data_IF_371217166356
#
_entry.id   IF_371217166356
#
_cell.length_a   1.000
_cell.length_b   1.000
_cell.length_c   1.000
_cell.angle_alpha   90.00
_cell.angle_beta   90.00
_cell.angle_gamma   90.00
#
_symmetry.space_group_name_H-M   'P 1'
#
loop_
_entity.id
_entity.type
_entity.pdbx_description
1 polymer ?
#
# COMPACT_ATOMS: atom_id res chain seq x y z
N UNK A 1 -21.11 -8.12 7.08
CA UNK A 1 -22.12 -6.95 7.08
C UNK A 1 -23.03 -7.65 6.50
N UNK A 2 -23.25 -8.28 4.90
CA UNK A 2 -24.40 -9.13 4.45
C UNK A 2 -24.72 -10.58 4.74
N UNK A 3 -23.99 -10.97 5.61
CA UNK A 3 -24.23 -11.75 6.72
C UNK A 3 -24.90 -11.51 8.51
N UNK A 4 -24.56 -10.62 8.83
CA UNK A 4 -25.19 -9.70 9.68
C UNK A 4 -26.72 -9.51 9.65
N UNK A 5 -26.81 -8.71 8.44
CA UNK A 5 -28.00 -8.39 7.99
C UNK A 5 -29.41 -9.49 7.51
N UNK A 6 -28.94 -10.68 7.22
CA UNK A 6 -29.27 -12.19 6.96
C UNK A 6 -29.50 -12.66 7.97
N UNK A 7 -28.57 -12.59 8.99
CA UNK A 7 -29.21 -12.88 10.38
C UNK A 7 -30.28 -12.00 11.10
N UNK A 8 -30.98 -11.14 10.89
CA UNK A 8 -31.78 -10.62 11.52
C UNK A 8 -33.15 -10.46 11.26
N UNK A 9 -32.96 -10.76 9.34
CA UNK A 9 -34.22 -11.46 9.04
C UNK A 9 -34.89 -10.64 8.08
N UNK A 10 -36.37 -10.40 8.07
CA UNK A 10 -36.92 -9.77 6.86
C UNK A 10 -37.34 -8.68 7.45
N UNK A 11 -37.27 -7.34 7.23
CA UNK A 11 -37.70 -5.99 7.89
C UNK A 11 -36.69 -4.85 8.24
N UNK A 12 -35.59 -5.39 8.58
CA UNK A 12 -34.63 -5.00 8.71
C UNK A 12 -34.13 -3.54 7.93
N UNK A 13 -34.41 -2.32 7.92
CA UNK A 13 -34.08 -0.98 7.54
C UNK A 13 -32.94 -0.86 7.32
N UNK A 14 -32.02 -1.02 5.95
CA UNK A 14 -30.70 -0.03 5.80
C UNK A 14 -30.32 1.06 6.35
N UNK A 15 -29.39 1.45 6.82
CA UNK A 15 -28.90 2.81 7.72
C UNK A 15 -29.00 3.75 6.38
N UNK A 16 -29.55 4.95 6.60
CA UNK A 16 -28.98 5.76 5.84
C UNK A 16 -28.09 6.43 5.22
N UNK A 17 -27.88 7.21 4.19
CA UNK A 17 -26.44 7.71 3.61
C UNK A 17 -26.16 8.66 4.81
N UNK A 18 -27.26 9.26 5.50
CA UNK A 18 -26.65 10.63 6.25
C UNK A 18 -26.07 9.47 7.88
N UNK A 19 -26.78 8.45 7.98
CA UNK A 19 -26.49 7.94 8.89
C UNK A 19 -25.09 7.02 8.98
N UNK A 20 -25.13 6.39 7.84
CA UNK A 20 -23.55 6.22 7.24
C UNK A 20 -22.37 6.99 7.16
N UNK A 21 -22.70 8.52 6.91
CA UNK A 21 -21.95 9.41 6.44
C UNK A 21 -21.44 10.05 7.86
N UNK A 22 -22.47 9.97 8.67
CA UNK A 22 -22.05 10.87 9.92
C UNK A 22 -22.16 10.15 10.97
N UNK A 23 -22.74 9.65 12.00
CA UNK A 23 -22.99 8.82 13.42
C UNK A 23 -21.98 7.84 13.51
N UNK A 24 -22.35 7.26 12.52
CA UNK A 24 -21.69 6.17 11.99
C UNK A 24 -20.44 6.17 11.71
N UNK A 25 -19.87 6.47 10.92
CA UNK A 25 -18.49 6.74 10.31
C UNK A 25 -18.01 7.85 11.82
N UNK A 26 -18.55 9.38 12.33
CA UNK A 26 -18.20 9.40 13.17
C UNK A 26 -17.22 8.24 14.58
N UNK A 27 -18.33 7.38 14.82
CA UNK A 27 -18.55 6.68 15.84
C UNK A 27 -16.89 5.64 15.12
N UNK A 28 -16.74 4.97 14.73
CA UNK A 28 -15.81 4.24 13.93
C UNK A 28 -14.78 4.70 14.12
N UNK A 29 -14.36 6.35 13.42
CA UNK A 29 -13.19 7.22 13.79
C UNK A 29 -13.02 7.48 14.91
N UNK A 30 -13.40 7.44 15.79
CA UNK A 30 -13.54 7.60 17.50
C UNK A 30 -12.55 6.22 17.78
N UNK A 31 -13.45 5.48 17.77
CA UNK A 31 -13.00 4.01 18.08
C UNK A 31 -11.22 3.29 17.61
N UNK A 32 -11.20 3.70 15.91
CA UNK A 32 -9.85 3.52 15.30
C UNK A 32 -8.87 4.38 16.19
N UNK A 33 -9.05 5.97 16.14
CA UNK A 33 -8.25 6.61 17.10
C UNK A 33 -7.98 6.11 18.24
N UNK A 34 -8.34 6.35 19.27
CA UNK A 34 -8.71 5.15 20.15
C UNK A 34 -7.26 4.19 19.86
N UNK A 35 -8.12 3.27 19.21
CA UNK A 35 -6.94 1.92 19.16
C UNK A 35 -5.56 2.41 18.79
N UNK A 36 -5.24 3.61 17.76
CA UNK A 36 -3.96 3.98 17.03
C UNK A 36 -3.59 4.53 18.03
N UNK A 37 -4.24 5.38 19.18
CA UNK A 37 -3.29 5.96 20.62
C UNK A 37 -3.06 4.86 21.27
N UNK A 38 -3.71 3.56 22.03
CA UNK A 38 -3.16 2.58 22.44
C UNK A 38 -1.96 1.65 21.33
N UNK A 39 -1.75 1.40 20.39
CA UNK A 39 -0.96 1.21 19.07
C UNK A 39 0.20 1.78 19.60
N UNK A 40 0.43 3.47 19.40
CA UNK A 40 1.32 4.55 19.85
C UNK A 40 1.89 4.18 21.31
N UNK A 41 1.28 3.89 21.50
CA UNK A 41 1.93 3.57 23.40
C UNK A 41 2.86 2.51 23.76
N UNK A 42 2.97 1.36 22.37
CA UNK A 42 3.93 -0.23 22.75
C UNK A 42 5.12 0.58 21.80
N UNK A 43 4.58 1.53 21.07
CA UNK A 43 5.97 2.03 19.88
C UNK A 43 7.36 2.17 20.91
N UNK A 44 7.66 2.47 22.12
CA UNK A 44 9.15 2.58 23.19
C UNK A 44 9.10 1.01 23.22
N UNK A 45 8.66 0.05 23.38
CA UNK A 45 9.44 -0.69 23.79
C UNK A 45 9.54 -2.06 22.32
N UNK A 46 8.89 -1.57 20.97
CA UNK A 46 8.43 -2.62 20.61
C UNK A 46 9.43 -1.69 19.41
N UNK A 47 9.63 -0.55 19.42
CA UNK A 47 9.66 0.16 17.98
C UNK A 47 8.55 0.18 16.42
N UNK A 48 9.13 0.51 15.66
CA UNK A 48 8.01 0.08 14.67
C UNK A 48 9.32 0.14 12.74
N UNK A 49 8.06 -0.33 12.45
CA UNK A 49 8.49 -0.53 10.63
C UNK A 49 7.75 0.49 10.04
N UNK A 50 8.25 1.55 9.71
CA UNK A 50 7.52 2.47 8.85
C UNK A 50 7.60 1.94 7.27
N UNK A 51 6.12 1.96 6.82
CA UNK A 51 6.16 1.58 5.18
C UNK A 51 5.91 2.89 4.19
N UNK A 52 6.00 3.10 3.47
CA UNK A 52 5.75 4.18 2.11
C UNK A 52 5.15 3.27 1.55
N UNK A 53 3.72 3.57 0.75
CA UNK A 53 3.41 3.28 -0.51
C UNK A 53 2.72 4.22 -1.29
N UNK A 54 3.47 4.48 -2.69
CA UNK A 54 2.73 5.23 -3.62
C UNK A 54 1.63 4.77 -4.71
N UNK A 55 0.43 5.57 -4.62
CA UNK A 55 -0.35 5.03 -5.48
C UNK A 55 -0.78 6.17 -6.45
N UNK A 56 -0.77 5.64 -7.61
CA UNK A 56 -1.78 7.09 -8.61
C UNK A 56 -2.77 6.66 -9.32
N UNK A 57 -3.89 7.49 -8.88
CA UNK A 57 -5.22 7.45 -9.38
C UNK A 57 -4.99 7.83 -10.83
N UNK A 58 -5.62 6.58 -11.78
CA UNK A 58 -4.98 6.72 -13.33
C UNK A 58 -6.04 8.00 -13.82
N UNK A 59 -7.74 7.89 -13.31
CA UNK A 59 -8.73 8.38 -13.53
C UNK A 59 -8.53 10.60 -13.13
N UNK A 60 -8.44 10.90 -12.00
CA UNK A 60 -8.31 11.48 -11.45
C UNK A 60 -7.06 12.22 -11.69
N UNK A 61 -5.55 11.22 -11.97
CA UNK A 61 -4.41 11.84 -12.01
C UNK A 61 -3.78 12.34 -10.57
N UNK A 62 -4.26 12.13 -9.59
CA UNK A 62 -3.95 12.31 -8.26
C UNK A 62 -3.04 11.21 -7.89
N UNK A 63 -1.97 11.42 -7.24
CA UNK A 63 -0.93 10.67 -6.57
C UNK A 63 -0.88 10.72 -4.96
N UNK A 64 -0.49 9.73 -5.12
CA UNK A 64 -1.19 9.87 -3.04
C UNK A 64 0.56 8.64 -2.53
N UNK A 65 0.98 9.33 -1.81
CA UNK A 65 1.87 8.40 -0.49
C UNK A 65 1.45 8.03 0.84
N UNK A 66 0.94 7.13 0.99
CA UNK A 66 0.29 6.41 2.04
C UNK A 66 1.64 6.27 3.17
N UNK A 67 1.54 6.22 4.55
CA UNK A 67 2.16 5.76 5.03
C UNK A 67 1.65 5.34 6.35
N UNK A 68 2.40 3.74 6.69
CA UNK A 68 1.86 2.96 7.64
C UNK A 68 2.46 2.72 8.69
N UNK A 69 2.21 2.33 9.82
CA UNK A 69 3.15 1.39 11.28
C UNK A 69 2.84 0.46 11.21
N UNK A 70 4.02 -0.60 11.22
CA UNK A 70 4.03 -1.83 11.72
C UNK A 70 4.47 -2.15 13.02
N UNK A 71 4.26 -2.89 13.69
CA UNK A 71 4.69 -3.92 15.24
C UNK A 71 3.78 -5.15 15.32
N UNK A 72 4.55 -5.62 16.55
CA UNK A 72 4.13 -6.73 16.47
C UNK A 72 2.55 -7.01 17.17
N UNK A 73 1.74 -5.63 17.46
CA UNK A 73 0.64 -5.53 17.73
C UNK A 73 -0.38 -5.26 16.24
N UNK A 74 0.22 -5.00 15.28
CA UNK A 74 -0.49 -4.99 13.91
C UNK A 74 0.38 -3.96 13.22
N UNK A 75 -0.83 -3.50 12.07
CA UNK A 75 -0.38 -2.38 11.02
C UNK A 75 -1.72 -0.98 11.53
N UNK A 76 -1.09 -0.03 11.41
CA UNK A 76 -1.48 1.24 11.32
C UNK A 76 -1.45 2.14 10.27
N UNK A 77 -2.64 2.69 10.08
CA UNK A 77 -2.64 3.71 9.04
C UNK A 77 -1.95 4.92 9.30
N UNK A 78 -1.31 5.39 9.11
CA UNK A 78 -1.23 6.73 9.84
C UNK A 78 -1.36 8.49 9.20
N UNK A 79 -1.34 8.19 8.02
CA UNK A 79 -1.40 9.65 7.26
C UNK A 79 -1.55 9.00 5.55
N UNK A 80 -2.10 9.82 4.39
CA UNK A 80 -1.30 10.02 3.04
C UNK A 80 -1.51 11.75 2.69
N UNK A 81 -0.69 11.70 2.11
CA UNK A 81 0.07 12.83 1.05
C UNK A 81 -0.56 12.94 0.15
N UNK A 82 -1.50 13.66 -0.62
CA UNK A 82 -1.35 14.22 -2.06
C UNK A 82 -0.37 14.49 -2.30
N UNK A 83 0.42 14.01 -3.57
CA UNK A 83 1.83 14.71 -4.16
C UNK A 83 1.42 15.15 -5.76
N UNK A 84 0.35 15.22 -5.85
CA UNK A 84 -0.36 15.11 -7.22
C UNK A 84 0.85 16.57 -8.24
N UNK A 85 1.14 16.87 -9.35
CA UNK A 85 1.47 18.07 -10.01
C UNK A 85 3.06 18.78 -9.28
N UNK A 86 3.66 17.65 -8.14
CA UNK A 86 4.81 17.81 -7.35
C UNK A 86 5.91 17.41 -7.99
N UNK A 87 7.27 18.19 -8.28
CA UNK A 87 7.97 17.34 -9.09
C UNK A 87 8.85 16.62 -8.08
N UNK A 88 8.78 15.39 -7.90
CA UNK A 88 9.29 14.48 -7.23
C UNK A 88 10.62 13.96 -7.20
N UNK A 89 11.82 15.04 -7.80
CA UNK A 89 13.16 14.94 -7.40
C UNK A 89 13.67 14.31 -5.90
N UNK A 90 14.77 13.98 -5.74
CA UNK A 90 15.58 13.23 -4.60
C UNK A 90 15.28 14.04 -3.42
N UNK A 91 15.21 15.42 -3.42
CA UNK A 91 15.07 16.14 -2.41
C UNK A 91 13.87 16.15 -1.88
N UNK A 92 12.39 16.49 -3.15
CA UNK A 92 11.48 16.44 -2.15
C UNK A 92 11.32 14.92 -1.40
N UNK A 93 11.54 13.85 -2.17
CA UNK A 93 11.20 12.54 -0.80
C UNK A 93 11.98 12.37 0.28
N UNK A 94 13.51 13.32 0.51
CA UNK A 94 14.62 13.38 1.34
C UNK A 94 13.71 14.59 2.42
N UNK A 95 12.94 15.41 2.25
CA UNK A 95 12.25 16.83 2.96
C UNK A 95 11.07 15.87 3.46
N UNK A 96 10.00 15.62 2.81
CA UNK A 96 8.91 14.63 3.05
C UNK A 96 9.36 13.55 3.96
N UNK A 97 10.13 12.72 3.88
CA UNK A 97 10.02 11.45 5.04
C UNK A 97 11.24 12.02 6.37
N UNK A 98 11.92 12.85 6.01
CA UNK A 98 12.44 13.47 7.07
C UNK A 98 11.22 13.84 7.93
N UNK A 99 10.24 14.71 7.65
CA UNK A 99 9.26 14.82 8.60
C UNK A 99 8.07 14.54 8.35
N UNK A 100 7.57 13.11 7.81
CA UNK A 100 7.41 12.18 8.59
C UNK A 100 8.00 11.55 9.43
N UNK A 101 9.19 11.16 9.73
CA UNK A 101 10.38 10.27 10.69
C UNK A 101 10.06 11.30 11.82
N UNK A 102 10.34 12.60 11.70
CA UNK A 102 9.58 13.96 12.85
C UNK A 102 8.53 13.38 13.44
N UNK A 103 7.43 13.59 12.51
CA UNK A 103 6.19 13.92 13.01
C UNK A 103 6.06 12.15 13.79
N UNK A 104 6.17 10.80 13.76
CA UNK A 104 6.33 9.76 14.14
C UNK A 104 7.16 9.70 15.33
N UNK A 105 8.24 10.78 15.37
CA UNK A 105 9.18 10.25 16.23
C UNK A 105 10.61 9.25 15.89
N UNK A 106 11.87 9.71 15.72
CA UNK A 106 12.63 9.12 15.17
C UNK A 106 12.76 8.01 16.28
N UNK A 107 13.24 7.98 17.37
CA UNK A 107 13.54 7.08 18.32
C UNK A 107 12.31 5.67 18.48
N UNK A 108 11.25 5.73 17.71
CA UNK A 108 10.32 4.66 17.59
C UNK A 108 10.43 4.03 16.38
N UNK A 109 11.44 4.72 15.47
CA UNK A 109 11.51 3.81 13.79
C UNK A 109 12.59 3.13 14.14
N UNK A 110 12.41 1.64 13.82
CA UNK A 110 13.80 0.38 13.74
C UNK A 110 14.22 0.26 12.21
N UNK A 111 12.77 0.73 11.76
CA UNK A 111 12.86 0.28 9.75
C UNK A 111 12.29 1.04 9.33
N UNK A 112 12.97 1.77 7.77
CA UNK A 112 11.17 2.20 6.82
C UNK A 112 11.66 1.51 5.65
N UNK A 113 10.70 1.17 5.08
CA UNK A 113 10.28 0.28 4.20
C UNK A 113 9.57 1.27 2.91
N UNK A 114 10.05 1.46 1.81
CA UNK A 114 9.55 2.55 0.33
C UNK A 114 9.57 1.66 -0.50
N UNK A 115 8.85 1.56 -1.10
CA UNK A 115 8.95 1.65 -3.15
C UNK A 115 9.63 1.88 -3.38
N UNK A 116 10.26 0.70 -4.43
CA UNK A 116 12.12 0.88 -5.10
C UNK A 116 12.11 1.90 -5.93
N UNK A 117 11.59 3.05 -6.46
CA UNK A 117 11.77 4.19 -7.40
C UNK A 117 12.84 4.20 -7.07
N UNK A 118 13.78 4.73 -8.33
CA UNK A 118 15.15 5.07 -8.09
C UNK A 118 15.49 6.24 -7.36
N UNK A 119 14.64 6.87 -7.27
CA UNK A 119 14.99 8.24 -6.29
C UNK A 119 15.08 7.68 -4.21
N UNK A 120 14.90 6.55 -4.38
CA UNK A 120 14.33 5.93 -3.00
C UNK A 120 16.06 5.82 -2.18
N UNK A 121 16.93 4.97 -3.31
CA UNK A 121 18.02 4.30 -3.51
C UNK A 121 18.95 5.32 -2.71
N UNK A 122 19.03 6.63 -3.35
CA UNK A 122 19.89 8.02 -2.70
C UNK A 122 19.70 8.27 -1.18
N UNK A 123 18.37 8.38 -1.57
CA UNK A 123 17.48 9.03 -0.30
C UNK A 123 17.55 7.96 0.87
N UNK A 124 17.39 6.53 0.79
CA UNK A 124 17.54 5.44 1.62
C UNK A 124 18.93 5.89 2.39
N UNK A 125 20.18 5.89 1.89
CA UNK A 125 21.30 6.43 1.92
C UNK A 125 21.47 7.47 2.96
N UNK A 126 20.83 8.83 2.55
CA UNK A 126 20.88 9.86 3.24
C UNK A 126 19.91 9.77 4.82
N UNK A 127 19.23 8.82 4.85
CA UNK A 127 18.18 8.65 5.86
C UNK A 127 18.88 7.85 6.88
N UNK A 128 19.50 6.68 6.45
CA UNK A 128 20.44 6.22 7.29
C UNK A 128 21.73 6.93 7.44
N UNK A 129 22.38 8.09 6.60
CA UNK A 129 23.66 8.61 7.05
C UNK A 129 23.03 9.48 8.21
N UNK A 130 21.95 10.39 8.72
CA UNK A 130 21.45 10.82 9.22
C UNK A 130 21.38 10.54 10.37
N UNK A 131 20.47 9.22 10.37
CA UNK A 131 19.80 8.41 11.33
C UNK A 131 20.60 6.82 11.82
N UNK A 132 21.86 7.14 12.50
CA UNK A 132 22.34 5.56 12.11
C UNK A 132 21.50 4.67 13.10
N UNK A 133 20.39 4.81 13.57
CA UNK A 133 19.92 3.82 14.14
C UNK A 133 19.03 2.54 13.22
N UNK A 134 18.67 3.90 12.35
CA UNK A 134 17.52 3.40 11.15
C UNK A 134 18.41 2.75 10.21
N UNK A 135 17.57 1.31 9.68
CA UNK A 135 17.42 0.32 8.59
C UNK A 135 16.70 1.03 7.20
N UNK A 136 17.21 1.67 6.02
CA UNK A 136 16.14 1.57 5.09
C UNK A 136 16.39 0.34 3.94
N UNK A 137 14.76 -0.52 3.54
CA UNK A 137 15.03 -1.57 3.21
C UNK A 137 13.86 -0.90 1.64
N UNK A 138 14.15 -1.62 0.54
CA UNK A 138 13.06 -1.62 -0.79
C UNK A 138 11.85 -2.42 -0.42
N UNK A 139 10.53 -2.16 -0.54
CA UNK A 139 9.01 -3.31 -0.71
C UNK A 139 9.57 -4.74 -1.33
N UNK A 140 9.64 -5.24 -0.83
CA UNK A 140 9.76 -6.73 -1.23
C UNK A 140 8.64 -7.25 -2.48
N UNK A 141 7.52 -6.73 -2.24
CA UNK A 141 6.96 -7.13 -2.60
C UNK A 141 6.65 -6.76 -4.67
N UNK A 142 7.46 -5.38 -4.31
CA UNK A 142 7.56 -4.30 -5.40
C UNK A 142 8.62 -5.37 -6.02
N UNK A 143 9.35 -5.32 -5.68
CA UNK A 143 11.71 -5.94 -5.63
C UNK A 143 10.94 -7.31 -6.37
N UNK A 144 10.13 -8.27 -6.07
CA UNK A 144 9.51 -9.49 -6.98
C UNK A 144 9.19 -9.40 -7.90
N UNK A 145 7.95 -7.91 -8.01
CA UNK A 145 7.12 -7.20 -9.34
C UNK A 145 8.07 -7.22 -10.82
N UNK A 146 9.56 -6.05 -10.11
CA UNK A 146 10.17 -6.35 -11.20
C UNK A 146 11.09 -6.91 -11.38
N UNK A 147 11.73 -8.31 -10.64
CA UNK A 147 12.32 -9.39 -11.39
C UNK A 147 11.05 -10.38 -11.86
N UNK A 148 9.86 -10.17 -12.39
CA UNK A 148 8.69 -10.70 -12.50
C UNK A 148 8.69 -10.20 -14.31
N UNK A 149 8.56 -8.36 -14.11
CA UNK A 149 8.55 -7.71 -15.24
C UNK A 149 10.24 -7.67 -16.13
N UNK A 150 11.01 -8.00 -15.90
CA UNK A 150 12.30 -8.76 -16.48
C UNK A 150 12.48 -9.78 -16.74
N UNK A 151 11.88 -10.82 -16.37
CA UNK A 151 11.57 -12.12 -16.65
C UNK A 151 10.55 -11.87 -17.84
N UNK A 152 9.67 -11.46 -17.59
CA UNK A 152 8.36 -11.10 -18.87
C UNK A 152 9.07 -11.11 -20.10
N UNK A 153 10.62 -9.69 -19.94
CA UNK A 153 11.34 -9.43 -21.23
C UNK A 153 11.61 -10.06 -22.47
N UNK A 154 12.04 -11.73 -21.13
CA UNK A 154 12.14 -12.73 -22.13
C UNK A 154 11.74 -13.03 -23.37
N UNK A 155 12.78 -13.01 -24.17
CA UNK A 155 11.88 -13.21 -25.66
C UNK A 155 10.56 -14.45 -26.19
N UNK A 156 10.76 -15.52 -25.39
CA UNK A 156 10.21 -16.92 -25.40
C UNK A 156 9.06 -16.91 -23.80
N UNK A 157 8.91 -15.76 -23.33
CA UNK A 157 8.18 -15.34 -22.18
C UNK A 157 7.39 -14.10 -22.74
N UNK A 158 8.07 -13.12 -23.49
CA UNK A 158 7.18 -11.80 -23.82
C UNK A 158 6.18 -12.53 -24.78
N UNK A 159 6.41 -13.54 -25.79
CA UNK A 159 5.73 -14.19 -27.03
C UNK A 159 4.74 -15.11 -26.30
N UNK A 160 4.63 -15.68 -25.19
CA UNK A 160 3.55 -16.40 -24.55
C UNK A 160 2.46 -15.56 -23.50
N UNK A 161 2.94 -14.04 -22.90
CA UNK A 161 2.59 -13.80 -22.54
C UNK A 161 1.59 -13.06 -23.15
N UNK A 162 2.43 -12.89 -24.61
CA UNK A 162 1.36 -11.50 -25.45
C UNK A 162 0.00 -12.26 -26.07
N UNK A 163 0.37 -13.77 -26.34
CA UNK A 163 -0.55 -14.78 -26.93
C UNK A 163 -1.76 -14.75 -25.65
N UNK A 164 -1.01 -15.29 -24.18
CA UNK A 164 -2.19 -15.74 -23.43
C UNK A 164 -3.26 -14.29 -23.00
N UNK A 165 -2.18 -13.00 -23.58
CA UNK A 165 -3.40 -11.78 -23.07
C UNK A 165 -4.63 -11.78 -24.24
N UNK A 166 -4.02 -12.03 -25.31
CA UNK A 166 -4.88 -12.51 -26.86
C UNK A 166 -6.13 -13.39 -26.34
N UNK A 167 -5.46 -14.33 -25.35
CA UNK A 167 -7.07 -15.41 -25.25
C UNK A 167 -7.72 -14.96 -23.80
N UNK A 168 -6.79 -14.04 -23.31
CA UNK A 168 -7.85 -13.75 -21.84
C UNK A 168 -8.64 -12.78 -22.21
N UNK A 169 -8.58 -11.90 -22.94
CA UNK A 169 -9.42 -10.77 -23.34
C UNK A 169 -10.92 -11.62 -24.32
N UNK A 170 -10.78 -13.23 -24.86
CA UNK A 170 -12.22 -13.73 -25.14
C UNK A 170 -12.74 -14.17 -23.98
N UNK A 171 -12.02 -14.51 -22.82
CA UNK A 171 -12.91 -15.08 -21.77
C UNK A 171 -13.08 -14.13 -20.79
N UNK A 172 -13.89 -14.42 -19.58
CA UNK A 172 -13.79 -13.45 -18.40
C UNK A 172 -13.07 -14.03 -17.36
N UNK A 173 -12.03 -13.99 -17.81
CA UNK A 173 -11.28 -14.19 -16.46
C UNK A 173 -11.12 -12.86 -15.67
N UNK A 174 -11.01 -13.46 -14.03
CA UNK A 174 -10.64 -12.73 -13.06
C UNK A 174 -9.98 -11.96 -13.00
N UNK A 175 -9.86 -10.69 -13.76
CA UNK A 175 -8.61 -9.38 -13.13
C UNK A 175 -8.61 -9.24 -12.00
N UNK A 176 -7.39 -9.57 -11.04
CA UNK A 176 -7.32 -9.32 -10.02
C UNK A 176 -7.12 -7.85 -10.21
N UNK A 177 -8.27 -7.26 -9.43
CA UNK A 177 -8.40 -5.82 -9.03
C UNK A 177 -7.95 -5.41 -8.04
N UNK A 178 -6.90 -7.04 -7.72
CA UNK A 178 -6.54 -6.34 -6.25
C UNK A 178 -5.04 -5.91 -6.39
N UNK A 179 -3.83 -6.66 -7.02
CA UNK A 179 -2.35 -6.20 -7.42
C UNK A 179 -2.42 -6.04 -8.46
N UNK A 180 -1.28 -4.58 -7.96
CA UNK A 180 -0.52 -3.76 -9.44
C UNK A 180 0.40 -4.30 -10.03
N UNK A 181 0.89 -5.64 -9.03
CA UNK A 181 2.23 -6.35 -9.46
C UNK A 181 2.18 -7.82 -10.11
N UNK A 182 2.45 -8.26 -10.54
CA UNK A 182 2.28 -9.74 -11.44
C UNK A 182 1.00 -9.96 -12.10
N UNK A 183 0.53 -8.54 -12.79
CA UNK A 183 -0.66 -9.36 -13.72
C UNK A 183 -0.92 -9.82 -14.77
N UNK A 184 0.21 -10.25 -15.24
CA UNK A 184 0.36 -10.92 -16.63
C UNK A 184 0.20 -12.29 -15.86
N UNK A 185 1.24 -12.59 -15.20
CA UNK A 185 1.47 -14.16 -14.75
C UNK A 185 0.21 -14.49 -13.52
N UNK A 186 -0.48 -13.36 -13.35
CA UNK A 186 -1.91 -13.88 -12.69
C UNK A 186 -2.87 -14.46 -13.73
N UNK A 187 -2.93 -13.40 -14.84
CA UNK A 187 -3.58 -13.95 -15.50
C UNK A 187 -3.65 -15.15 -16.41
N UNK A 188 -2.08 -15.10 -16.96
CA UNK A 188 -1.72 -16.88 -17.28
C UNK A 188 -2.40 -17.94 -16.17
N UNK A 189 -2.12 -17.47 -14.94
CA UNK A 189 -2.40 -18.58 -14.23
C UNK A 189 -3.82 -18.95 -14.05
N UNK A 190 -4.65 -18.07 -14.57
CA UNK A 190 -6.31 -17.85 -14.74
C UNK A 190 -6.43 -18.62 -15.68
N UNK A 191 -5.99 -18.70 -16.93
CA UNK A 191 -6.39 -19.32 -18.36
C UNK A 191 -5.84 -20.86 -17.98
N UNK A 192 -4.50 -20.93 -17.01
CA UNK A 192 -4.34 -22.62 -16.81
C UNK A 192 -5.74 -23.24 -15.72
N UNK A 193 -6.02 -22.57 -14.98
CA UNK A 193 -7.08 -23.00 -13.95
C UNK A 193 -8.37 -22.87 -14.28
N UNK A 194 -8.84 -22.36 -15.73
CA UNK A 194 -9.95 -22.34 -16.88
C UNK A 194 -10.22 -23.11 -17.81
N UNK A 195 -8.96 -24.37 -17.94
CA UNK A 195 -8.95 -25.64 -18.69
C UNK A 195 -9.24 -26.68 -18.02
#
# INVERSE_FOLDING_TARGET
>A
MVSAIQRVGLGVKPPMAYELSRPILDEEVEEVTKWIEEYKQSWPRTGITLMNDGWLNKVSKNEFLNFLAYSPKGTAFLSSKEVSGTKKDANFYVRLYDKIVEEVGDKHIVQFITDNEHACVSMGSKLMDKRKHLVWTTCAAHSIDLMLEEIGEIKIVKETLKEAREHSKKKEIIRPAITRFATDYLAVDSIRESE
#
